data_IF_384741703306
#
_entry.id   IF_384741703306
#
_cell.length_a   1.000
_cell.length_b   1.000
_cell.length_c   1.000
_cell.angle_alpha   90.00
_cell.angle_beta   90.00
_cell.angle_gamma   90.00
#
_symmetry.space_group_name_H-M   'P 1'
#
loop_
_entity.id
_entity.type
_entity.pdbx_description
1 polymer ?
#
# COMPACT_ATOMS: atom_id res chain seq x y z
N UNK A 1 -20.56 9.16 5.04
CA UNK A 1 -20.16 9.73 4.24
C UNK A 1 -20.68 9.16 2.74
N UNK A 2 -21.17 9.67 2.17
CA UNK A 2 -22.34 9.76 0.48
C UNK A 2 -21.61 9.24 -0.70
N UNK A 3 -20.48 9.33 -0.03
CA UNK A 3 -18.84 8.90 -1.37
C UNK A 3 -18.85 7.53 -1.22
N UNK A 4 -18.52 6.77 -2.93
CA UNK A 4 -18.13 5.47 -2.67
C UNK A 4 -16.26 5.48 -2.55
N UNK A 5 -15.42 4.65 -1.42
CA UNK A 5 -14.23 4.84 -1.87
C UNK A 5 -13.88 4.00 -3.31
N UNK A 6 -12.35 4.80 -3.45
CA UNK A 6 -11.86 4.64 -4.93
C UNK A 6 -10.81 3.33 -4.76
N UNK A 7 -10.61 2.69 -3.77
CA UNK A 7 -9.23 1.55 -3.72
C UNK A 7 -9.81 0.93 -2.34
N UNK A 8 -8.99 0.12 -1.79
CA UNK A 8 -9.21 -0.83 -0.59
C UNK A 8 -7.47 -0.90 -0.01
N UNK A 9 -7.04 -0.06 1.02
CA UNK A 9 -5.97 -0.48 1.96
C UNK A 9 -6.33 -1.11 3.36
N UNK A 10 -5.09 -1.48 4.04
CA UNK A 10 -5.35 -1.52 5.66
C UNK A 10 -3.92 -1.26 6.43
N UNK A 11 -4.60 -0.35 7.60
CA UNK A 11 -4.04 0.13 8.40
C UNK A 11 -2.92 -0.81 8.83
N UNK A 12 -1.98 -0.94 8.62
CA UNK A 12 -1.03 -2.35 9.24
C UNK A 12 -0.63 -3.16 8.56
N UNK A 13 -1.48 -3.16 6.70
CA UNK A 13 -1.25 -3.62 6.22
C UNK A 13 -2.12 -5.14 6.81
N UNK A 14 -2.55 -5.46 7.41
CA UNK A 14 -3.19 -6.66 7.86
C UNK A 14 -4.21 -7.32 6.89
N UNK A 15 -4.29 -6.60 5.93
CA UNK A 15 -4.90 -7.04 4.58
C UNK A 15 -4.08 -8.41 3.48
N UNK A 16 -3.19 -8.56 3.99
CA UNK A 16 -2.02 -8.48 3.86
C UNK A 16 -1.65 -10.22 4.10
N UNK A 17 -2.07 -10.45 5.36
CA UNK A 17 -2.02 -11.73 6.21
C UNK A 17 -2.80 -13.17 5.53
N UNK A 18 -1.99 -14.12 5.56
CA UNK A 18 -2.49 -15.13 4.76
C UNK A 18 -4.30 -15.67 4.72
N UNK A 19 -4.57 -15.67 6.10
CA UNK A 19 -5.90 -15.84 6.93
C UNK A 19 -6.90 -14.68 6.47
N UNK A 20 -6.25 -13.87 6.00
CA UNK A 20 -7.42 -12.03 5.48
C UNK A 20 -7.60 -12.01 4.14
N UNK A 21 -5.95 -12.08 3.90
CA UNK A 21 -6.17 -11.84 2.17
C UNK A 21 -7.08 -12.06 1.06
N UNK A 22 -7.40 -12.99 1.10
CA UNK A 22 -8.24 -13.96 0.09
C UNK A 22 -9.63 -13.00 0.50
N UNK A 23 -10.24 -13.06 1.83
CA UNK A 23 -11.75 -12.30 1.80
C UNK A 23 -11.91 -11.06 1.71
N UNK A 24 -10.05 -10.13 1.82
CA UNK A 24 -10.09 -8.96 1.47
C UNK A 24 -9.91 -8.89 -0.11
N UNK A 25 -9.38 -10.11 -0.64
CA UNK A 25 -9.05 -9.96 -2.66
C UNK A 25 -10.56 -10.42 -3.15
N UNK A 26 -11.64 -11.48 -2.66
CA UNK A 26 -12.92 -11.44 -3.08
C UNK A 26 -13.57 -10.32 -3.07
N UNK A 27 -13.59 -9.79 -1.66
CA UNK A 27 -14.36 -8.29 -1.17
C UNK A 27 -14.24 -7.22 -2.59
N UNK A 28 -12.81 -7.04 -2.42
CA UNK A 28 -12.40 -6.04 -3.67
C UNK A 28 -12.86 -6.13 -5.14
N UNK A 29 -12.85 -7.77 -5.33
CA UNK A 29 -13.37 -8.08 -6.92
C UNK A 29 -14.59 -7.80 -6.73
N UNK A 30 -15.58 -8.52 -5.69
CA UNK A 30 -16.78 -8.24 -5.96
C UNK A 30 -17.05 -6.51 -5.72
N UNK A 31 -16.47 -6.08 -5.59
CA UNK A 31 -16.88 -4.24 -5.69
C UNK A 31 -16.33 -3.62 -6.50
N UNK A 32 -15.86 -4.42 -7.47
CA UNK A 32 -15.21 -3.76 -8.67
C UNK A 32 -13.78 -2.36 -7.96
N UNK A 33 -12.88 -2.30 -6.76
CA UNK A 33 -12.38 -1.80 -6.69
C UNK A 33 -10.59 -2.05 -6.20
N UNK A 34 -9.54 -1.26 -7.00
CA UNK A 34 -7.90 -1.62 -6.41
C UNK A 34 -7.86 -1.91 -5.79
N UNK A 35 -7.27 -3.21 -4.91
CA UNK A 35 -6.77 -3.31 -3.98
C UNK A 35 -4.67 -2.99 -3.72
N UNK A 36 -4.65 -2.41 -2.75
CA UNK A 36 -3.69 -2.17 -2.43
C UNK A 36 -2.43 -3.36 -2.59
N UNK A 37 -1.41 -3.43 -2.98
CA UNK A 37 -0.09 -4.60 -3.06
C UNK A 37 1.18 -4.63 -2.97
N UNK A 38 1.69 -5.00 -1.94
CA UNK A 38 2.85 -5.25 -2.16
C UNK A 38 2.92 -6.59 -1.91
N UNK A 39 3.91 -6.73 -4.09
CA UNK A 39 4.42 -7.88 -4.41
C UNK A 39 5.72 -8.44 -3.59
N UNK A 40 6.22 -8.24 -3.26
CA UNK A 40 7.24 -8.71 -2.30
C UNK A 40 6.89 -8.99 -1.10
N UNK A 41 5.92 -8.91 -0.51
CA UNK A 41 5.47 -9.07 0.75
C UNK A 41 4.46 -10.34 0.49
N UNK A 42 3.31 -10.30 -0.72
CA UNK A 42 2.90 -11.50 -1.42
C UNK A 42 3.97 -12.56 -1.37
N UNK A 43 4.63 -12.38 -2.57
CA UNK A 43 5.82 -13.82 -2.59
C UNK A 43 6.32 -13.83 -0.95
N UNK A 44 6.88 -13.17 -0.04
CA UNK A 44 7.27 -13.49 1.15
C UNK A 44 6.26 -14.53 1.79
N UNK A 45 5.21 -14.02 1.69
CA UNK A 45 4.04 -14.95 2.59
C UNK A 45 3.29 -16.07 1.73
N UNK A 46 3.90 -16.16 0.29
CA UNK A 46 3.33 -17.15 -0.45
C UNK A 46 1.42 -17.15 -0.67
N UNK A 47 1.21 -15.90 -0.96
CA UNK A 47 -0.03 -15.55 -1.10
C UNK A 47 -0.04 -15.83 -2.79
N UNK A 48 -1.48 -16.28 -3.13
CA UNK A 48 -2.45 -16.59 -4.20
C UNK A 48 -2.73 -15.23 -4.59
N UNK A 49 -2.00 -14.22 -5.94
CA UNK A 49 -2.61 -13.35 -6.40
C UNK A 49 -3.66 -13.81 -7.04
N UNK A 50 -5.26 -13.02 -7.07
CA UNK A 50 -5.91 -13.09 -8.48
C UNK A 50 -6.40 -11.78 -8.33
N UNK A 51 -5.75 -10.58 -7.98
CA UNK A 51 -6.64 -9.79 -7.99
C UNK A 51 -6.15 -8.93 -9.14
N UNK A 52 -7.06 -8.13 -10.02
CA UNK A 52 -7.09 -7.76 -11.44
C UNK A 52 -6.74 -6.35 -11.23
N UNK A 53 -6.48 -5.79 -10.44
CA UNK A 53 -5.94 -3.93 -10.14
C UNK A 53 -5.62 -3.21 -8.82
N UNK A 54 -4.06 -3.19 -9.22
CA UNK A 54 -3.46 -2.40 -7.99
C UNK A 54 -2.61 -1.69 -8.95
N UNK A 55 -1.61 -0.84 -8.32
CA UNK A 55 -0.12 -0.54 -8.78
C UNK A 55 0.76 -1.37 -9.05
N UNK A 56 1.50 -0.86 -10.40
CA UNK A 56 2.61 -2.35 -10.48
C UNK A 56 3.71 -1.99 -8.91
N UNK A 57 4.19 -1.05 -8.68
CA UNK A 57 4.94 -0.40 -7.26
C UNK A 57 4.27 -0.40 -6.10
N UNK A 58 4.93 -0.84 -5.01
CA UNK A 58 4.23 -0.20 -3.97
C UNK A 58 5.39 -0.15 -2.94
N UNK A 59 5.36 0.94 -2.42
CA UNK A 59 6.82 1.35 -1.28
C UNK A 59 6.25 2.04 -0.36
N UNK A 60 6.88 1.25 1.07
CA UNK A 60 6.10 1.84 2.01
C UNK A 60 7.01 2.36 3.45
N UNK A 61 8.45 2.35 2.70
CA UNK A 61 10.04 2.65 3.31
C UNK A 61 9.86 4.13 2.85
N UNK A 62 9.10 5.26 2.85
CA UNK A 62 8.77 6.59 3.20
C UNK A 62 8.52 6.98 4.63
N UNK A 63 8.96 6.04 5.61
CA UNK A 63 8.87 5.55 6.90
C UNK A 63 9.69 5.68 7.89
N UNK A 64 9.10 6.51 9.62
CA UNK A 64 10.60 6.55 10.12
C UNK A 64 11.03 7.42 10.84
N UNK A 65 12.33 7.84 11.20
CA UNK A 65 12.83 9.17 11.67
C UNK A 65 13.56 9.71 11.09
N UNK A 66 14.09 9.27 9.55
CA UNK A 66 15.06 10.02 8.92
C UNK A 66 14.04 9.92 7.18
N UNK A 67 13.11 10.76 8.01
CA UNK A 67 12.64 11.17 6.59
C UNK A 67 12.95 12.54 6.25
N UNK A 68 13.31 12.65 4.89
CA UNK A 68 13.86 13.37 3.82
C UNK A 68 13.44 13.76 2.59
N UNK A 69 13.81 14.87 1.54
CA UNK A 69 13.45 14.79 0.53
C UNK A 69 14.32 13.91 -0.94
N UNK A 70 15.96 13.80 0.22
CA UNK A 70 16.72 13.13 -0.30
C UNK A 70 16.22 11.43 -0.46
N UNK A 71 15.29 10.83 0.48
CA UNK A 71 14.97 9.69 0.55
C UNK A 71 13.37 9.57 -0.15
N UNK A 72 12.88 10.98 -0.46
CA UNK A 72 11.84 11.34 -1.16
C UNK A 72 12.12 10.22 -2.72
N UNK A 73 13.13 11.17 -3.03
CA UNK A 73 13.52 11.47 -4.55
C UNK A 73 14.15 9.89 -5.18
N UNK A 74 15.03 9.29 -3.61
CA UNK A 74 15.79 7.85 -3.55
C UNK A 74 14.18 6.48 -4.10
N UNK A 75 13.39 6.66 -3.23
CA UNK A 75 12.36 6.10 -3.71
C UNK A 75 11.70 6.31 -5.15
N UNK A 76 11.72 6.96 -5.37
CA UNK A 76 11.03 7.69 -6.94
C UNK A 76 12.02 6.88 -7.69
N UNK A 77 13.56 7.32 -7.79
CA UNK A 77 14.55 6.69 -8.33
C UNK A 77 14.27 5.31 -8.61
N UNK A 78 14.01 4.50 -7.61
CA UNK A 78 13.83 2.83 -7.19
C UNK A 78 12.64 2.52 -7.92
N UNK A 79 11.56 3.18 -7.97
CA UNK A 79 10.54 2.60 -8.85
C UNK A 79 10.74 2.42 -10.23
N UNK A 80 11.17 4.03 -10.74
CA UNK A 80 11.49 4.19 -12.31
C UNK A 80 13.09 3.06 -12.58
N UNK A 81 13.73 2.71 -11.89
CA UNK A 81 14.67 1.64 -12.09
C UNK A 81 14.14 0.15 -12.24
N UNK A 82 12.96 0.14 -11.70
CA UNK A 82 12.18 -1.63 -11.50
C UNK A 82 11.18 -1.27 -13.12
N UNK A 83 10.88 -0.54 -13.78
CA UNK A 83 9.95 0.05 -14.43
C UNK A 83 8.74 0.14 -14.33
N UNK A 84 8.09 0.33 -13.41
CA UNK A 84 6.91 0.68 -12.60
C UNK A 84 6.44 1.81 -13.53
N UNK A 85 5.09 1.66 -14.25
CA UNK A 85 4.42 2.63 -14.67
C UNK A 85 3.56 3.24 -13.89
N UNK A 86 3.37 2.74 -12.77
CA UNK A 86 2.01 3.09 -11.83
C UNK A 86 3.15 2.98 -10.35
N UNK A 87 3.28 4.01 -9.39
CA UNK A 87 3.66 3.69 -8.06
C UNK A 87 2.82 4.07 -6.99
N UNK A 88 2.54 3.49 -6.41
CA UNK A 88 1.94 3.96 -4.97
C UNK A 88 2.90 4.22 -3.33
N UNK A 89 3.58 5.27 -3.24
CA UNK A 89 4.08 5.45 -2.28
C UNK A 89 3.55 5.70 -0.92
N UNK A 90 3.30 5.02 0.02
CA UNK A 90 2.54 4.90 1.53
C UNK A 90 3.62 6.16 2.69
N UNK A 91 2.71 6.65 2.74
CA UNK A 91 3.50 7.89 4.05
C UNK A 91 2.57 8.40 5.03
N UNK A 92 2.56 8.93 6.31
CA UNK A 92 2.24 9.39 7.10
C UNK A 92 1.93 10.68 8.02
N UNK A 93 1.38 11.34 6.89
CA UNK A 93 1.52 12.99 7.26
C UNK A 93 0.55 13.42 8.32
N UNK A 94 0.74 14.09 9.43
CA UNK A 94 0.11 14.49 10.43
C UNK A 94 0.67 15.73 10.96
N UNK A 95 -0.54 16.57 11.81
CA UNK A 95 0.21 17.45 12.52
C UNK A 95 -0.43 17.13 13.97
N UNK A 96 0.56 17.41 14.92
CA UNK A 96 1.10 16.87 16.36
C UNK A 96 -0.48 17.70 16.62
N UNK A 97 -1.27 16.42 17.48
CA UNK A 97 -2.20 17.36 18.51
C UNK A 97 -2.06 16.21 19.60
N UNK A 98 -2.99 16.26 21.39
CA UNK A 98 -2.88 16.07 21.81
C UNK A 98 -3.31 14.28 22.19
N UNK A 99 -3.82 14.06 20.80
CA UNK A 99 -4.52 12.84 20.69
C UNK A 99 -3.48 11.67 20.03
N UNK A 100 -3.22 12.63 19.23
CA UNK A 100 -1.39 11.96 18.38
C UNK A 100 -0.51 11.49 19.49
N UNK A 101 -0.11 12.49 20.25
CA UNK A 101 0.62 12.32 21.46
C UNK A 101 0.39 11.62 22.07
N UNK A 102 -0.29 10.76 22.49
CA UNK A 102 -0.76 9.91 23.86
C UNK A 102 -0.68 8.60 23.45
#
# INVERSE_FOLDING_TARGET
FGRPPTHIDSHHHVHMQPQIYPLVEAFAQAQGLPLRLDREEAKRRELALQTPCSTDAFDAGFYGEMISEALFLQRLARADEQGAESLEMMCHPAFLDATILQ
#
